data_IF_995431199483
#
_entry.id   IF_995431199483
#
_cell.length_a   1.000
_cell.length_b   1.000
_cell.length_c   1.000
_cell.angle_alpha   90.00
_cell.angle_beta   90.00
_cell.angle_gamma   90.00
#
_symmetry.space_group_name_H-M   'P 1'
#
loop_
_entity.id
_entity.type
_entity.pdbx_description
1 polymer ?
#
# COMPACT_ATOMS: atom_id res chain seq x y z
N UNK A 1 -52.78 24.05 -54.84
CA UNK A 1 -52.47 25.13 -54.13
C UNK A 1 -51.41 24.70 -53.09
N UNK A 2 -50.76 24.48 -53.20
CA UNK A 2 -49.38 23.76 -52.22
C UNK A 2 -48.84 24.93 -51.50
N UNK A 3 -48.89 25.33 -50.25
CA UNK A 3 -48.79 26.31 -49.43
C UNK A 3 -47.14 26.09 -48.80
N UNK A 4 -46.09 26.29 -49.42
CA UNK A 4 -44.55 26.18 -49.34
C UNK A 4 -44.57 26.86 -47.78
N UNK A 5 -44.15 26.41 -46.54
CA UNK A 5 -43.64 26.84 -45.07
C UNK A 5 -42.19 26.77 -44.92
N UNK A 6 -41.53 27.42 -45.64
CA UNK A 6 -40.33 28.36 -44.81
C UNK A 6 -39.53 27.08 -43.62
N UNK A 7 -38.28 27.50 -43.81
CA UNK A 7 -37.13 26.85 -43.70
C UNK A 7 -35.87 27.71 -43.45
N UNK A 8 -35.89 28.65 -42.61
CA UNK A 8 -35.81 30.02 -42.53
C UNK A 8 -34.80 29.71 -40.51
N UNK A 9 -34.99 28.73 -39.75
CA UNK A 9 -34.32 28.50 -38.47
C UNK A 9 -33.15 27.49 -38.16
N UNK A 10 -32.95 27.28 -39.17
CA UNK A 10 -31.92 25.65 -38.81
C UNK A 10 -30.43 25.92 -39.07
N UNK A 11 -30.40 27.59 -39.60
CA UNK A 11 -28.54 28.10 -39.79
C UNK A 11 -28.09 28.17 -38.91
N UNK A 12 -28.75 29.11 -37.58
CA UNK A 12 -27.74 29.84 -36.72
C UNK A 12 -27.57 28.69 -35.11
N UNK A 13 -28.33 28.04 -34.73
CA UNK A 13 -28.19 26.37 -34.12
C UNK A 13 -26.93 25.80 -34.69
N UNK A 14 -26.58 25.16 -36.10
CA UNK A 14 -25.39 24.91 -36.36
C UNK A 14 -24.19 25.61 -36.17
N UNK A 15 -24.02 26.83 -36.08
CA UNK A 15 -23.07 28.24 -36.07
C UNK A 15 -22.53 27.89 -34.61
N UNK A 16 -23.68 28.13 -33.40
CA UNK A 16 -23.41 28.11 -31.80
C UNK A 16 -22.87 26.52 -31.76
N UNK A 17 -23.39 25.55 -32.57
CA UNK A 17 -22.50 24.09 -31.94
C UNK A 17 -21.13 23.89 -32.62
N UNK A 18 -20.73 24.38 -33.49
CA UNK A 18 -19.55 24.37 -34.30
C UNK A 18 -18.41 25.30 -33.27
N UNK A 19 -18.68 26.38 -32.83
CA UNK A 19 -17.86 27.22 -31.93
C UNK A 19 -17.91 26.69 -30.84
N UNK A 20 -18.71 26.49 -29.65
CA UNK A 20 -19.02 25.13 -28.85
C UNK A 20 -18.00 24.17 -28.96
N UNK A 21 -17.97 23.53 -29.99
CA UNK A 21 -17.07 22.01 -30.22
C UNK A 21 -15.36 22.46 -30.70
N UNK A 22 -15.41 24.20 -30.84
CA UNK A 22 -13.99 24.81 -31.14
C UNK A 22 -13.34 25.33 -30.11
N UNK A 23 -14.27 25.84 -29.18
CA UNK A 23 -14.01 26.71 -27.45
C UNK A 23 -13.70 25.08 -26.48
N UNK A 24 -14.61 23.86 -26.67
CA UNK A 24 -14.38 22.64 -26.19
C UNK A 24 -12.69 22.04 -26.25
N UNK A 25 -12.59 22.54 -27.96
CA UNK A 25 -11.28 21.75 -28.29
C UNK A 25 -9.86 22.58 -27.89
N UNK A 26 -10.27 23.36 -27.64
CA UNK A 26 -8.85 24.59 -27.47
C UNK A 26 -8.59 24.20 -26.16
N UNK A 27 -9.79 24.38 -24.98
CA UNK A 27 -9.38 24.34 -23.45
C UNK A 27 -8.89 22.83 -23.27
N UNK A 28 -9.04 21.43 -23.75
CA UNK A 28 -8.59 20.23 -23.65
C UNK A 28 -7.49 20.08 -23.98
N UNK A 29 -6.51 20.73 -24.83
CA UNK A 29 -5.38 20.45 -25.25
C UNK A 29 -4.10 21.59 -24.46
N UNK A 30 -4.31 22.13 -23.51
CA UNK A 30 -3.72 23.09 -22.76
C UNK A 30 -3.96 23.51 -21.20
N UNK A 31 -3.94 22.34 -20.58
CA UNK A 31 -3.77 22.63 -19.11
C UNK A 31 -2.37 21.86 -18.78
N UNK A 32 -1.59 22.63 -18.91
CA UNK A 32 -0.32 21.96 -17.89
C UNK A 32 -0.63 22.72 -16.08
N UNK A 33 -1.01 21.47 -15.23
CA UNK A 33 -1.31 22.00 -14.04
C UNK A 33 0.36 22.07 -13.48
N UNK A 34 1.13 23.01 -13.87
CA UNK A 34 2.31 23.71 -14.03
C UNK A 34 1.39 25.31 -13.74
N UNK A 35 1.61 25.31 -11.88
CA UNK A 35 2.30 26.90 -11.45
C UNK A 35 0.53 27.43 -10.92
N UNK A 36 0.22 26.97 -10.54
CA UNK A 36 -0.63 27.40 -9.05
C UNK A 36 0.29 27.56 -7.97
N UNK A 37 1.34 27.08 -7.81
CA UNK A 37 1.72 27.41 -6.20
C UNK A 37 3.41 27.82 -6.37
N UNK A 38 3.86 29.08 -7.30
CA UNK A 38 4.87 29.86 -6.52
C UNK A 38 4.99 29.87 -4.98
N UNK A 39 4.53 30.00 -4.44
CA UNK A 39 4.95 30.92 -3.17
C UNK A 39 5.19 29.90 -1.73
N UNK A 40 5.07 28.45 -1.88
CA UNK A 40 5.85 27.60 -1.27
C UNK A 40 6.78 26.84 -1.26
N UNK A 41 7.23 27.39 -2.47
CA UNK A 41 9.16 26.25 -2.54
C UNK A 41 9.64 26.76 -2.16
N UNK A 42 9.55 27.84 -1.12
CA UNK A 42 11.00 28.39 -0.37
C UNK A 42 11.60 27.71 0.56
N UNK A 43 11.07 26.58 1.61
CA UNK A 43 12.08 26.11 2.17
C UNK A 43 11.91 24.63 2.23
N UNK A 44 11.10 23.58 1.38
CA UNK A 44 11.45 22.32 1.84
C UNK A 44 12.00 21.75 0.07
N UNK A 45 13.07 21.34 0.01
CA UNK A 45 13.69 21.31 -1.38
C UNK A 45 12.88 19.86 -1.77
N UNK A 46 11.70 19.76 -2.32
CA UNK A 46 11.06 18.41 -2.88
C UNK A 46 11.21 18.76 -4.62
N UNK A 47 12.17 18.04 -5.11
CA UNK A 47 12.27 17.70 -6.12
C UNK A 47 11.38 16.38 -6.79
N UNK A 48 10.64 17.12 -8.08
CA UNK A 48 9.97 15.80 -8.44
C UNK A 48 10.21 15.80 -9.96
N UNK A 49 10.82 14.27 -10.21
CA UNK A 49 10.87 13.92 -11.58
C UNK A 49 9.95 13.22 -12.13
N UNK A 50 9.57 12.89 -13.49
CA UNK A 50 8.57 12.02 -14.21
C UNK A 50 9.44 10.79 -13.61
N UNK A 51 8.14 9.91 -13.95
CA UNK A 51 8.84 8.62 -14.13
C UNK A 51 8.78 7.99 -15.71
N UNK A 52 9.97 7.26 -15.94
CA UNK A 52 9.97 6.41 -17.36
C UNK A 52 9.09 5.86 -17.68
N UNK A 53 8.89 5.30 -18.61
CA UNK A 53 8.38 4.37 -19.47
C UNK A 53 8.46 3.09 -18.79
N UNK A 54 9.40 3.13 -18.49
CA UNK A 54 10.39 1.68 -18.06
C UNK A 54 9.76 1.38 -16.49
N UNK A 55 10.06 2.36 -15.49
CA UNK A 55 9.53 2.82 -14.05
C UNK A 55 7.61 2.43 -14.25
N UNK A 56 7.26 3.14 -15.11
CA UNK A 56 5.58 2.73 -14.94
C UNK A 56 5.32 1.53 -15.68
N UNK A 57 5.97 1.21 -16.41
CA UNK A 57 5.82 -0.44 -16.59
C UNK A 57 6.12 -1.86 -15.05
N UNK A 58 7.26 -0.97 -14.55
CA UNK A 58 7.37 -1.89 -13.16
C UNK A 58 6.19 -1.89 -12.13
N UNK A 59 5.58 -0.65 -12.11
CA UNK A 59 4.55 -0.08 -11.19
C UNK A 59 3.43 -1.16 -11.97
N UNK A 60 3.05 -1.14 -13.10
CA UNK A 60 1.99 -1.89 -13.73
C UNK A 60 2.61 -3.28 -13.59
N UNK A 61 3.52 -4.27 -13.60
CA UNK A 61 3.95 -5.71 -13.50
C UNK A 61 3.85 -5.71 -11.78
N UNK A 62 4.10 -4.52 -11.12
CA UNK A 62 3.74 -5.41 -9.48
C UNK A 62 2.25 -4.86 -9.25
N UNK A 63 1.74 -4.10 -9.80
CA UNK A 63 -0.04 -4.13 -9.47
C UNK A 63 -1.24 -4.24 -10.49
N UNK A 64 -0.80 -5.00 -10.88
CA UNK A 64 -1.61 -5.41 -12.53
C UNK A 64 -2.27 -4.35 -13.20
N UNK A 65 -2.04 -2.79 -12.83
CA UNK A 65 -2.85 -1.80 -13.02
C UNK A 65 -1.89 -0.82 -13.59
N UNK A 66 -2.33 -0.58 -15.10
CA UNK A 66 -1.33 0.79 -15.77
C UNK A 66 -1.61 1.86 -15.02
N UNK A 67 -0.58 2.74 -14.41
CA UNK A 67 -0.46 4.20 -14.53
C UNK A 67 -0.97 5.02 -15.95
N UNK A 68 -1.66 5.91 -15.64
CA UNK A 68 -1.45 7.29 -17.04
C UNK A 68 0.18 7.70 -16.98
N UNK A 69 0.41 8.23 -15.62
CA UNK A 69 1.32 8.86 -15.41
C UNK A 69 1.97 8.67 -14.04
N UNK A 70 2.98 9.05 -13.96
CA UNK A 70 3.68 9.35 -12.32
C UNK A 70 4.66 10.28 -12.36
N UNK A 71 5.16 10.65 -10.94
CA UNK A 71 6.40 11.52 -10.59
C UNK A 71 7.02 10.33 -9.06
N UNK A 72 8.39 10.75 -9.18
CA UNK A 72 9.20 10.90 -7.87
C UNK A 72 9.67 11.86 -7.22
N UNK A 73 9.25 12.00 -6.36
CA UNK A 73 9.38 13.30 -5.45
C UNK A 73 10.45 13.09 -4.09
N UNK A 74 11.86 13.54 -4.61
CA UNK A 74 12.80 13.19 -3.44
C UNK A 74 12.65 14.15 -2.40
N UNK A 75 12.27 13.34 -0.94
CA UNK A 75 12.03 14.45 0.29
C UNK A 75 13.62 14.56 0.90
N UNK A 76 14.04 13.61 0.92
CA UNK A 76 15.19 13.26 1.39
C UNK A 76 16.45 12.45 0.36
N UNK A 77 17.82 12.32 1.36
CA UNK A 77 18.59 11.54 0.73
C UNK A 77 17.62 10.31 0.30
N UNK A 78 17.16 9.46 1.09
CA UNK A 78 16.49 8.33 1.26
C UNK A 78 14.89 8.03 1.42
N UNK A 79 14.54 9.07 1.22
CA UNK A 79 13.18 9.24 1.45
C UNK A 79 12.67 10.09 0.08
N UNK A 80 11.83 9.12 -0.72
CA UNK A 80 11.19 9.86 -1.77
C UNK A 80 9.10 9.22 -1.72
N UNK A 81 8.55 10.19 -2.23
CA UNK A 81 7.33 9.89 -2.11
C UNK A 81 7.15 9.64 -3.86
N UNK A 82 6.70 8.68 -4.18
CA UNK A 82 5.55 8.52 -5.71
C UNK A 82 4.50 8.74 -5.87
N UNK A 83 4.31 9.37 -7.13
CA UNK A 83 2.68 9.95 -7.21
C UNK A 83 2.46 8.99 -8.56
N UNK A 84 2.11 8.34 -8.53
CA UNK A 84 1.20 7.26 -9.68
C UNK A 84 -0.40 8.54 -10.10
N UNK A 85 -0.59 8.77 -11.06
CA UNK A 85 -1.91 8.74 -11.67
C UNK A 85 -2.60 7.74 -12.33
N UNK A 86 -3.50 7.39 -11.76
CA UNK A 86 -4.71 6.49 -12.98
C UNK A 86 -6.09 7.15 -13.70
N UNK A 87 -7.01 6.48 -14.26
CA UNK A 87 -7.83 6.96 -14.94
C UNK A 87 -9.11 7.29 -14.16
N UNK A 88 -9.28 6.53 -13.13
CA UNK A 88 -10.08 6.48 -12.23
C UNK A 88 -9.87 6.25 -10.61
N UNK A 89 -10.48 6.53 -9.50
CA UNK A 89 -10.41 6.46 -7.74
C UNK A 89 -10.50 4.96 -7.91
N UNK A 90 -11.20 4.16 -8.05
CA UNK A 90 -11.46 2.31 -8.60
C UNK A 90 -9.74 2.02 -8.92
N UNK A 91 -9.46 2.10 -10.03
CA UNK A 91 -8.20 1.80 -10.43
C UNK A 91 -7.24 2.15 -9.40
N UNK A 92 -7.19 3.50 -8.79
CA UNK A 92 -5.82 4.06 -7.96
C UNK A 92 -6.04 3.15 -6.46
N UNK A 93 -7.50 2.84 -6.03
CA UNK A 93 -7.70 1.85 -5.26
C UNK A 93 -6.95 0.61 -5.42
N UNK A 94 -7.57 -0.19 -6.15
CA UNK A 94 -6.96 -1.96 -6.77
C UNK A 94 -5.99 -1.64 -6.98
N UNK A 95 -5.12 -0.62 -7.25
CA UNK A 95 -3.61 -0.56 -7.78
C UNK A 95 -2.77 -0.48 -6.36
N UNK A 96 -3.22 0.30 -5.31
CA UNK A 96 -3.10 0.79 -3.97
C UNK A 96 -2.72 -0.80 -3.30
N UNK A 97 -4.32 -1.51 -2.97
CA UNK A 97 -4.35 -3.05 -2.48
C UNK A 97 -3.50 -3.37 -3.03
N UNK A 98 -3.28 -4.16 -4.29
CA UNK A 98 -2.51 -5.08 -5.23
C UNK A 98 -0.59 -4.39 -4.49
N UNK A 99 -0.65 -3.25 -4.79
CA UNK A 99 1.25 -2.64 -4.61
C UNK A 99 0.84 -3.13 -2.76
N UNK A 100 0.50 -2.88 -1.82
CA UNK A 100 0.20 -3.26 -0.54
C UNK A 100 0.17 -4.56 -0.33
N UNK A 101 -0.27 -5.70 -1.13
CA UNK A 101 0.09 -7.07 -1.02
C UNK A 101 1.66 -7.44 -1.94
N UNK A 102 1.86 -6.57 -2.68
CA UNK A 102 3.67 -7.05 -2.38
C UNK A 102 4.52 -6.72 -1.29
N UNK A 103 4.63 -5.51 -0.96
CA UNK A 103 5.11 -5.15 0.01
C UNK A 103 4.89 -5.81 1.76
N UNK A 104 4.00 -6.58 2.05
CA UNK A 104 3.27 -7.19 2.91
C UNK A 104 3.56 -8.53 3.29
N UNK A 105 5.07 -9.45 2.26
CA UNK A 105 4.72 -10.59 2.02
C UNK A 105 6.27 -10.77 1.72
N UNK A 106 6.60 -12.23 2.52
CA UNK A 106 7.86 -12.65 2.51
C UNK A 106 8.40 -13.00 0.93
N UNK A 107 7.41 -12.14 -0.08
CA UNK A 107 8.20 -12.77 -1.38
C UNK A 107 9.49 -12.01 -2.02
N UNK A 108 10.39 -12.62 -1.62
CA UNK A 108 11.75 -12.25 -1.85
C UNK A 108 12.56 -12.11 -3.52
N UNK A 109 11.52 -12.33 -4.63
CA UNK A 109 11.47 -12.64 -5.63
C UNK A 109 10.16 -12.20 -6.64
N UNK A 110 10.29 -10.60 -7.05
CA UNK A 110 9.59 -10.10 -8.04
C UNK A 110 10.31 -9.15 -8.55
N UNK A 111 10.92 -9.82 -9.75
CA UNK A 111 11.88 -8.86 -11.01
C UNK A 111 10.89 -7.53 -11.61
N UNK A 112 11.39 -6.67 -10.93
CA UNK A 112 10.82 -5.23 -11.15
C UNK A 112 10.55 -4.42 -10.39
N UNK A 113 10.17 -4.75 -9.27
CA UNK A 113 9.81 -4.20 -7.85
C UNK A 113 10.54 -3.31 -7.17
N UNK A 114 11.60 -3.10 -7.46
CA UNK A 114 13.49 -2.72 -7.19
C UNK A 114 13.05 -0.66 -7.11
N UNK A 115 12.10 -0.83 -7.75
CA UNK A 115 11.94 1.43 -7.69
C UNK A 115 11.05 1.77 -6.78
N UNK A 116 10.41 0.41 -6.07
CA UNK A 116 9.09 0.70 -4.69
C UNK A 116 9.64 0.27 -3.99
N UNK A 117 9.92 -0.77 -3.82
CA UNK A 117 10.55 -1.45 -1.86
C UNK A 117 11.66 -2.19 -2.25
N UNK A 118 12.97 -2.27 -1.67
CA UNK A 118 13.72 -3.33 -1.16
C UNK A 118 13.27 -3.19 -0.08
N UNK A 119 14.01 -5.15 0.32
CA UNK A 119 14.18 -5.17 1.68
C UNK A 119 14.21 -4.66 2.77
N UNK A 120 13.51 -4.19 4.00
CA UNK A 120 13.88 -3.32 5.14
C UNK A 120 13.26 -2.20 4.94
N UNK A 121 12.84 -1.70 3.73
CA UNK A 121 12.29 -0.38 3.37
C UNK A 121 10.56 -0.30 3.87
N UNK A 122 10.15 1.11 4.63
CA UNK A 122 8.86 0.63 5.28
C UNK A 122 8.48 1.99 3.98
N UNK A 123 6.56 1.77 3.82
CA UNK A 123 6.25 2.03 2.87
C UNK A 123 4.53 2.71 3.19
N UNK A 124 4.38 3.72 3.07
CA UNK A 124 3.01 4.37 3.24
C UNK A 124 2.40 4.78 2.17
N UNK A 125 0.80 3.98 1.63
CA UNK A 125 -0.19 4.14 0.86
C UNK A 125 -1.31 4.85 0.74
N UNK A 126 -1.84 6.30 -0.19
CA UNK A 126 -2.81 6.96 0.09
C UNK A 126 -3.09 7.30 -0.93
N UNK A 127 -4.39 7.16 -0.91
CA UNK A 127 -5.28 7.54 -2.22
C UNK A 127 -6.22 8.88 -2.37
N UNK A 128 -5.71 9.68 -3.47
CA UNK A 128 -6.48 11.16 -3.60
C UNK A 128 -7.15 10.85 -5.04
N UNK A 129 -8.44 10.90 -4.88
CA UNK A 129 -9.16 10.78 -6.06
C UNK A 129 -8.21 10.00 -7.13
N UNK A 130 -7.95 10.57 -8.80
CA UNK A 130 -7.22 9.46 -9.23
C UNK A 130 -6.07 9.15 -8.64
N UNK A 131 -5.24 9.90 -7.64
CA UNK A 131 -3.48 9.51 -7.58
C UNK A 131 -3.35 8.53 -6.71
N UNK A 132 -2.86 7.84 -6.35
CA UNK A 132 -2.15 6.81 -5.92
C UNK A 132 -0.86 7.64 -4.88
N UNK A 133 -0.16 8.19 -3.50
CA UNK A 133 0.68 8.53 -2.82
C UNK A 133 0.88 7.09 -2.71
N UNK A 134 2.87 7.15 -2.93
CA UNK A 134 3.12 6.16 -2.37
C UNK A 134 4.49 6.84 -1.47
N UNK A 135 4.82 6.89 -0.31
CA UNK A 135 5.70 7.35 0.50
C UNK A 135 6.62 6.70 0.74
N UNK A 136 7.61 6.20 0.50
CA UNK A 136 8.76 5.27 0.78
C UNK A 136 9.80 5.84 1.54
N UNK A 137 10.23 5.17 2.52
CA UNK A 137 11.52 5.32 3.34
C UNK A 137 12.15 4.25 3.49
N UNK A 138 13.22 4.56 2.98
CA UNK A 138 14.69 3.63 2.92
C UNK A 138 15.26 3.35 4.47
N UNK A 139 15.17 2.81 4.83
CA UNK A 139 15.80 2.38 6.43
C UNK A 139 17.37 2.41 6.35
N UNK A 140 17.45 3.35 7.16
CA UNK A 140 18.94 3.46 7.63
C UNK A 140 19.53 2.23 8.15
N UNK A 141 20.60 2.11 7.68
CA UNK A 141 21.03 0.83 8.05
C UNK A 141 21.89 1.22 9.76
N UNK A 142 21.87 2.38 10.15
CA UNK A 142 22.00 2.56 11.17
C UNK A 142 20.95 2.13 12.27
N UNK A 143 20.76 0.75 12.61
CA UNK A 143 20.29 0.77 14.02
C UNK A 143 20.28 1.36 15.52
N UNK A 144 21.95 2.00 15.26
CA UNK A 144 22.85 2.94 16.58
C UNK A 144 21.94 4.20 16.15
N UNK A 145 21.23 4.94 14.92
CA UNK A 145 20.93 6.30 15.06
C UNK A 145 19.76 5.95 15.25
N UNK A 146 18.76 5.38 15.45
CA UNK A 146 17.41 5.27 15.97
C UNK A 146 17.31 5.02 17.80
N UNK A 147 18.40 4.60 17.98
CA UNK A 147 18.40 4.66 19.67
C UNK A 147 18.98 5.46 20.29
N UNK A 148 19.70 6.59 19.10
CA UNK A 148 19.56 8.20 19.82
C UNK A 148 18.30 9.34 18.85
N UNK A 149 17.74 9.02 18.42
CA UNK A 149 16.66 9.44 17.87
C UNK A 149 15.09 9.50 18.88
N UNK A 150 15.02 8.36 19.48
CA UNK A 150 13.90 8.07 20.13
C UNK A 150 13.97 8.47 21.71
N UNK A 151 15.57 8.50 22.46
CA UNK A 151 16.23 9.25 23.48
C UNK A 151 16.10 10.35 23.63
N UNK A 152 16.00 11.36 22.74
CA UNK A 152 15.99 12.83 22.71
C UNK A 152 15.21 13.41 23.59
N UNK A 153 14.38 12.82 24.26
CA UNK A 153 13.98 13.37 26.23
C UNK A 153 14.83 13.62 26.42
N UNK A 154 15.52 14.90 27.05
CA UNK A 154 16.34 14.80 27.75
C UNK A 154 15.83 14.77 29.10
N UNK A 155 16.15 13.58 29.80
CA UNK A 155 15.54 13.96 31.54
C UNK A 155 16.65 14.43 31.94
N UNK A 156 16.79 15.04 32.18
CA UNK A 156 17.17 16.58 33.36
C UNK A 156 17.46 15.63 34.51
N UNK A 157 19.15 15.13 34.21
CA UNK A 157 19.97 14.60 35.24
C UNK A 157 21.08 15.44 35.97
N UNK A 158 20.14 15.53 37.38
CA UNK A 158 20.88 16.29 38.45
C UNK A 158 21.24 15.29 39.31
N UNK A 159 22.25 15.27 39.99
CA UNK A 159 22.72 14.44 41.34
C UNK A 159 23.15 13.21 41.16
N UNK A 160 23.50 12.49 40.85
CA UNK A 160 25.08 11.93 41.63
C UNK A 160 24.96 11.86 43.13
N UNK A 161 25.60 10.71 43.64
CA UNK A 161 26.56 10.04 44.26
C UNK A 161 26.14 8.87 44.88
N UNK A 162 27.03 7.82 45.24
CA UNK A 162 28.19 7.48 44.97
C UNK A 162 28.65 6.05 45.43
N UNK A 163 28.90 4.77 44.90
CA UNK A 163 29.70 4.03 45.13
C UNK A 163 29.35 3.25 46.07
N UNK A 164 29.72 1.83 46.11
CA UNK A 164 31.02 1.30 46.35
C UNK A 164 30.77 -0.42 45.53
N UNK A 165 32.29 -0.98 45.39
CA UNK A 165 32.50 -1.94 45.19
C UNK A 165 32.51 -3.58 45.99
N UNK A 166 31.91 -4.23 45.15
CA UNK A 166 32.99 -5.43 45.32
C UNK A 166 32.49 -6.58 44.44
N UNK A 167 34.04 -6.75 43.53
CA UNK A 167 34.48 -7.82 42.92
C UNK A 167 34.20 -9.02 43.75
N UNK A 168 34.27 -10.24 43.23
CA UNK A 168 34.99 -11.19 43.26
C UNK A 168 34.55 -12.31 42.50
N UNK A 169 35.39 -13.20 41.40
CA UNK A 169 35.62 -14.15 40.90
C UNK A 169 34.93 -15.36 41.23
N UNK A 170 34.34 -16.24 40.12
CA UNK A 170 34.25 -18.00 40.12
C UNK A 170 33.17 -17.99 39.21
N UNK A 171 33.92 -18.95 38.19
CA UNK A 171 33.44 -19.81 37.26
C UNK A 171 32.65 -19.91 35.79
N UNK A 172 33.73 -19.94 34.78
CA UNK A 172 33.41 -20.11 33.33
C UNK A 172 32.73 -21.61 33.13
N UNK A 173 31.76 -21.40 32.56
CA UNK A 173 30.77 -21.99 31.63
C UNK A 173 29.57 -22.46 32.31
N UNK A 174 28.59 -21.64 31.82
CA UNK A 174 27.31 -21.04 31.83
C UNK A 174 26.86 -20.40 30.17
N UNK A 175 27.59 -20.32 29.03
CA UNK A 175 27.04 -19.28 27.96
C UNK A 175 26.47 -19.76 26.60
N UNK A 176 25.96 -21.39 26.66
CA UNK A 176 25.28 -21.60 25.38
C UNK A 176 23.76 -22.27 25.73
N UNK A 177 23.22 -21.62 26.47
CA UNK A 177 21.32 -22.33 26.67
C UNK A 177 20.71 -21.11 26.54
N UNK A 178 21.45 -19.62 26.26
CA UNK A 178 20.17 -18.82 26.25
C UNK A 178 20.00 -17.99 24.75
N UNK A 179 21.49 -18.89 23.97
CA UNK A 179 21.14 -18.18 22.26
C UNK A 179 20.04 -18.93 21.61
N UNK A 180 19.92 -20.08 22.45
CA UNK A 180 18.55 -21.03 21.64
C UNK A 180 17.68 -20.77 21.63
N UNK A 181 16.97 -19.87 23.08
CA UNK A 181 15.56 -19.72 23.20
C UNK A 181 14.96 -18.80 22.47
N UNK A 182 16.04 -17.73 21.82
CA UNK A 182 15.56 -16.41 21.54
C UNK A 182 15.35 -16.80 19.54
N UNK A 183 15.82 -18.20 19.15
CA UNK A 183 15.85 -18.19 17.31
C UNK A 183 14.36 -19.06 17.31
N UNK A 184 14.13 -19.51 18.10
CA UNK A 184 12.35 -20.26 18.42
C UNK A 184 11.04 -18.81 18.55
N UNK A 185 11.49 -17.88 19.18
CA UNK A 185 10.44 -17.14 18.94
C UNK A 185 10.24 -16.07 18.19
N UNK A 186 11.46 -15.84 17.40
CA UNK A 186 11.93 -15.06 15.89
C UNK A 186 11.29 -16.15 14.60
N UNK A 187 11.00 -17.58 14.81
CA UNK A 187 10.30 -18.42 13.92
C UNK A 187 8.41 -18.15 13.81
N UNK A 188 8.55 -17.90 15.33
CA UNK A 188 7.35 -18.07 15.97
C UNK A 188 6.35 -16.33 15.49
N UNK A 189 6.95 -15.81 15.61
CA UNK A 189 6.71 -14.04 15.38
C UNK A 189 6.49 -14.12 13.75
N UNK A 190 7.58 -15.02 13.27
CA UNK A 190 7.81 -14.72 11.41
C UNK A 190 6.29 -15.72 10.89
N UNK A 191 5.93 -16.54 11.58
CA UNK A 191 4.81 -17.36 10.98
C UNK A 191 3.23 -16.45 11.35
N UNK A 192 3.40 -15.98 12.50
CA UNK A 192 2.30 -15.08 12.96
C UNK A 192 2.48 -14.10 12.18
N UNK A 193 3.10 -13.39 11.73
CA UNK A 193 2.86 -12.33 10.38
C UNK A 193 2.38 -12.98 9.12
N UNK A 194 3.05 -13.72 8.73
CA UNK A 194 2.15 -14.37 7.74
C UNK A 194 0.93 -14.83 7.81
N UNK A 195 0.20 -15.01 8.88
CA UNK A 195 -0.83 -15.55 9.32
C UNK A 195 -1.65 -14.19 8.62
N UNK A 196 -1.33 -13.23 9.53
CA UNK A 196 -2.03 -11.46 9.48
C UNK A 196 -1.86 -11.18 7.91
N UNK A 197 -0.74 -11.73 7.25
CA UNK A 197 -1.10 -11.08 6.17
C UNK A 197 -2.26 -12.37 4.86
N UNK A 198 -2.06 -13.07 5.00
CA UNK A 198 -2.61 -13.66 4.64
C UNK A 198 -4.34 -13.63 4.64
N UNK A 199 -4.39 -13.56 6.36
CA UNK A 199 -5.97 -12.81 6.60
C UNK A 199 -6.36 -11.45 6.04
N UNK A 200 -5.04 -10.60 6.01
CA UNK A 200 -5.83 -9.51 5.40
C UNK A 200 -5.88 -9.13 3.70
N UNK A 201 -5.07 -10.32 2.85
CA UNK A 201 -5.39 -10.67 2.00
C UNK A 201 -6.87 -11.14 1.27
N UNK A 202 -7.29 -12.00 2.36
CA UNK A 202 -8.53 -12.95 2.16
C UNK A 202 -9.27 -11.82 1.73
N UNK A 203 -9.24 -10.96 3.22
CA UNK A 203 -10.41 -9.66 3.29
C UNK A 203 -10.33 -8.77 1.97
N UNK A 204 -9.28 -8.67 1.96
CA UNK A 204 -9.48 -7.74 0.37
C UNK A 204 -10.10 -8.62 -0.66
N UNK A 205 -10.05 -9.58 -0.45
CA UNK A 205 -11.09 -10.54 -1.86
C UNK A 205 -12.34 -10.95 -1.47
N UNK A 206 -12.29 -10.58 -0.20
CA UNK A 206 -13.86 -10.68 -0.11
C UNK A 206 -14.75 -9.41 -0.49
N UNK A 207 -13.69 -8.13 0.06
CA UNK A 207 -14.31 -7.12 -0.60
C UNK A 207 -14.77 -7.04 -1.75
N UNK A 208 -13.60 -7.32 -2.57
CA UNK A 208 -13.48 -7.26 -4.27
C UNK A 208 -14.57 -8.32 -4.60
N UNK A 209 -15.17 -9.71 -4.01
CA UNK A 209 -15.69 -10.60 -4.33
C UNK A 209 -17.56 -9.65 -4.48
N UNK A 210 -17.79 -9.03 -3.25
CA UNK A 210 -18.63 -8.49 -2.39
C UNK A 210 -19.10 -7.38 -3.90
N UNK A 211 -18.19 -6.69 -4.08
CA UNK A 211 -18.58 -5.60 -5.01
C UNK A 211 -19.01 -5.89 -6.46
N UNK A 212 -18.43 -7.49 -6.70
CA UNK A 212 -18.56 -7.74 -8.20
C UNK A 212 -20.29 -8.53 -8.20
N UNK A 213 -20.69 -9.01 -6.81
CA UNK A 213 -21.89 -10.25 -6.87
C UNK A 213 -22.63 -9.50 -5.58
N UNK A 214 -22.14 -8.66 -5.04
CA UNK A 214 -23.35 -7.84 -3.75
C UNK A 214 -23.66 -8.99 -2.91
N UNK A 215 -22.96 -9.94 -2.94
CA UNK A 215 -23.02 -10.77 -1.53
C UNK A 215 -21.40 -11.76 -1.40
N UNK A 216 -21.24 -12.03 -0.38
CA UNK A 216 -20.52 -12.80 -0.16
C UNK A 216 -19.94 -14.02 -0.38
N UNK A 217 -18.50 -14.61 -0.29
CA UNK A 217 -18.96 -15.78 -0.91
C UNK A 217 -19.14 -16.55 0.27
N UNK A 218 -19.68 -17.79 -0.09
CA UNK A 218 -20.14 -18.77 1.04
C UNK A 218 -19.29 -19.90 1.40
N UNK A 219 -17.71 -19.83 0.22
CA UNK A 219 -16.34 -20.72 0.84
C UNK A 219 -15.36 -20.07 0.37
N UNK A 220 -14.15 -20.27 0.98
CA UNK A 220 -13.12 -19.54 0.53
C UNK A 220 -12.81 -19.63 -1.07
N UNK A 221 -13.04 -20.90 -1.38
CA UNK A 221 -13.03 -21.46 -2.85
C UNK A 221 -14.00 -20.52 -3.84
N UNK A 222 -14.87 -20.33 -3.52
CA UNK A 222 -15.62 -19.53 -4.60
C UNK A 222 -14.77 -18.20 -5.15
N UNK A 223 -13.72 -17.38 -4.19
CA UNK A 223 -12.67 -16.38 -4.55
C UNK A 223 -11.66 -16.92 -5.98
N UNK A 224 -11.08 -18.34 -5.81
CA UNK A 224 -10.51 -18.69 -6.75
C UNK A 224 -11.56 -18.99 -8.18
N UNK A 225 -12.89 -19.47 -7.89
CA UNK A 225 -13.55 -19.84 -9.24
C UNK A 225 -14.17 -18.44 -9.37
N UNK A 226 -14.00 -17.42 -9.22
CA UNK A 226 -13.96 -15.50 -9.50
C UNK A 226 -12.98 -15.00 -10.35
N UNK A 227 -11.35 -16.28 -10.16
CA UNK A 227 -10.35 -15.57 -10.75
C UNK A 227 -10.04 -14.50 -10.11
N UNK A 228 -10.30 -14.31 -8.57
CA UNK A 228 -9.79 -13.15 -7.81
C UNK A 228 -8.75 -13.65 -6.78
N UNK A 229 -8.95 -14.62 -6.55
CA UNK A 229 -7.42 -15.34 -5.98
C UNK A 229 -6.96 -16.20 -6.68
N UNK A 230 -5.94 -16.53 -6.53
CA UNK A 230 -5.41 -17.68 -7.69
C UNK A 230 -5.15 -19.02 -6.82
N UNK A 231 -5.63 -19.11 -5.21
CA UNK A 231 -5.39 -20.40 -4.66
C UNK A 231 -6.01 -19.72 -2.90
N UNK A 232 -6.68 -20.43 -2.25
CA UNK A 232 -6.50 -20.37 -1.34
C UNK A 232 -5.53 -20.43 0.24
N UNK A 233 -4.91 -19.46 0.39
CA UNK A 233 -3.59 -19.16 1.14
C UNK A 233 -4.38 -20.31 2.74
N UNK A 234 -3.01 -21.52 3.13
CA UNK A 234 -3.41 -22.33 4.28
C UNK A 234 -2.42 -21.86 5.04
N UNK A 235 -2.84 -21.95 6.78
CA UNK A 235 -2.31 -21.24 7.65
C UNK A 235 -0.63 -22.50 7.69
N UNK A 236 0.38 -21.59 8.14
CA UNK A 236 1.28 -22.12 7.72
C UNK A 236 1.96 -23.23 8.95
N UNK A 237 1.06 -23.25 10.31
CA UNK A 237 1.18 -23.73 11.35
C UNK A 237 0.00 -25.27 11.64
N UNK A 238 -0.38 -25.49 10.59
CA UNK A 238 -1.70 -26.58 10.63
C UNK A 238 -1.74 -27.18 9.25
N UNK A 239 -1.01 -26.52 8.44
CA UNK A 239 -1.57 -26.51 6.62
C UNK A 239 -3.00 -26.90 6.05
N UNK A 240 -3.73 -26.01 6.94
CA UNK A 240 -4.83 -26.12 6.95
C UNK A 240 -5.58 -24.78 6.12
N UNK A 241 -6.72 -24.98 5.31
CA UNK A 241 -7.35 -23.31 5.20
C UNK A 241 -8.08 -22.42 6.30
N UNK A 242 -8.20 -21.14 6.41
CA UNK A 242 -8.00 -20.34 7.97
C UNK A 242 -10.17 -20.96 7.95
N UNK A 243 -10.36 -20.49 9.28
CA UNK A 243 -11.90 -20.93 9.87
C UNK A 243 -12.73 -19.54 9.02
N UNK A 244 -13.79 -20.09 8.42
CA UNK A 244 -14.57 -19.02 7.55
C UNK A 244 -15.87 -19.02 7.58
N UNK A 245 -16.67 -18.56 7.79
CA UNK A 245 -18.54 -18.30 8.23
C UNK A 245 -18.43 -17.34 7.56
N UNK A 246 -19.75 -16.92 6.46
CA UNK A 246 -20.70 -15.96 5.80
C UNK A 246 -22.15 -16.85 6.03
N UNK A 247 -22.89 -15.31 5.87
CA UNK A 247 -24.12 -15.38 5.53
C UNK A 247 -24.27 -14.77 4.35
N UNK A 248 -23.57 -14.57 3.73
CA UNK A 248 -23.55 -13.98 2.06
C UNK A 248 -23.44 -12.20 2.42
N UNK A 249 -23.97 -11.15 3.63
CA UNK A 249 -23.91 -9.93 3.81
C UNK A 249 -22.77 -9.53 4.53
N UNK A 250 -22.34 -10.90 5.96
CA UNK A 250 -21.47 -10.41 7.02
C UNK A 250 -20.72 -11.88 6.46
N UNK A 251 -19.82 -11.31 7.16
CA UNK A 251 -18.91 -13.28 7.02
C UNK A 251 -17.15 -12.17 7.84
N UNK A 252 -17.19 -14.03 8.70
CA UNK A 252 -15.97 -14.21 9.43
C UNK A 252 -14.70 -14.77 9.11
N UNK A 253 -13.19 -14.32 9.45
CA UNK A 253 -12.27 -15.38 9.16
C UNK A 253 -11.81 -15.04 10.52
N UNK A 254 -10.91 -16.56 11.39
CA UNK A 254 -10.61 -16.57 12.02
C UNK A 254 -9.38 -17.81 12.15
N UNK A 255 -8.30 -17.58 13.43
CA UNK A 255 -7.33 -18.59 13.22
C UNK A 255 -6.83 -18.14 14.68
N UNK A 256 -5.90 -19.18 14.93
CA UNK A 256 -5.29 -19.42 16.44
C UNK A 256 -3.61 -19.46 15.80
N UNK A 257 -3.20 -18.20 16.32
CA UNK A 257 -1.65 -17.31 16.30
C UNK A 257 -0.64 -18.59 17.53
N UNK A 258 1.04 -18.22 17.45
CA UNK A 258 1.35 -19.08 18.36
C UNK A 258 1.53 -18.93 19.59
N UNK A 259 1.26 -17.80 20.18
CA UNK A 259 0.94 -17.12 21.43
C UNK A 259 -0.06 -18.29 21.69
N UNK A 260 -1.45 -19.20 21.04
CA UNK A 260 -2.61 -19.56 21.63
C UNK A 260 -3.74 -18.25 21.65
N UNK A 261 -3.19 -17.04 21.26
CA UNK A 261 -4.26 -16.06 20.99
C UNK A 261 -5.25 -16.57 19.84
N UNK A 262 -6.89 -15.84 19.73
CA UNK A 262 -7.35 -16.32 18.25
C UNK A 262 -7.03 -14.29 17.89
N UNK A 263 -6.90 -14.82 16.24
CA UNK A 263 -6.93 -13.66 15.57
C UNK A 263 -8.28 -13.59 14.87
N UNK A 264 -9.25 -12.43 14.54
CA UNK A 264 -10.20 -12.65 13.68
C UNK A 264 -10.65 -11.39 12.77
N UNK A 265 -10.85 -11.84 11.72
CA UNK A 265 -11.62 -10.40 10.92
C UNK A 265 -12.77 -10.95 10.77
N UNK A 266 -13.53 -9.37 11.12
CA UNK A 266 -14.91 -9.98 10.58
C UNK A 266 -16.10 -8.44 10.02
N UNK A 267 -16.31 -8.69 9.23
CA UNK A 267 -17.64 -7.50 8.67
C UNK A 267 -18.90 -8.06 9.30
N UNK A 268 -19.60 -6.79 9.45
CA UNK A 268 -21.26 -6.56 9.81
C UNK A 268 -21.74 -5.55 9.04
N UNK A 269 -22.72 -6.25 9.43
CA UNK A 269 -23.93 -5.03 7.83
C UNK A 269 -24.18 -4.06 9.14
#
# INVERSE_FOLDING_TARGET
MIKEKGAVHLVPILIVLAVVALIGWTVYQKSPLTDIFPFLKGKIGVTCDPLTLVSLKQVYDASGIAPVSGEKCTISSDDYLLKLVYQNNTQAQKAKFSLMLETTGDKKQIEGASLIIHEGNSSAFFVEGSTLKVLVMLKTTDEAKIKGMVLGFKDNKDNSSTQDKTQKDSDKTQGETEKSTNIFNVREEAADNIIKSDMNQLKIAMELYFTEKEVYPKTLEELVKANIIKTVPLNPKTNKPYDFTSNGKSYTISTTLNDGSQYKISRED
#
